data_IF_418550137398
#
_entry.id   IF_418550137398
#
_cell.length_a   1.000
_cell.length_b   1.000
_cell.length_c   1.000
_cell.angle_alpha   90.00
_cell.angle_beta   90.00
_cell.angle_gamma   90.00
#
_symmetry.space_group_name_H-M   'P 1'
#
loop_
_entity.id
_entity.type
_entity.pdbx_description
1 polymer ?
#
# COMPACT_ATOMS: atom_id res chain seq x y z
N UNK A 1 -12.69 11.94 19.47
CA UNK A 1 -13.44 12.02 18.25
C UNK A 1 -13.55 10.25 17.94
N UNK A 2 -11.94 9.89 17.30
CA UNK A 2 -12.11 8.59 16.72
C UNK A 2 -11.64 7.46 17.47
N UNK A 3 -11.43 7.46 19.13
CA UNK A 3 -11.86 6.37 19.90
C UNK A 3 -13.43 6.07 20.13
N UNK A 4 -14.54 6.61 20.40
CA UNK A 4 -15.55 6.83 20.42
C UNK A 4 -15.71 5.78 18.88
N UNK A 5 -15.78 6.43 17.68
CA UNK A 5 -16.35 5.88 16.62
C UNK A 5 -15.57 3.79 16.31
N UNK A 6 -14.52 3.70 17.21
CA UNK A 6 -13.84 2.60 17.67
C UNK A 6 -15.04 1.90 18.30
N UNK A 7 -14.87 2.52 19.68
CA UNK A 7 -16.12 1.87 20.39
C UNK A 7 -17.35 1.65 19.94
N UNK A 8 -17.59 2.08 19.29
CA UNK A 8 -19.09 2.08 18.71
C UNK A 8 -19.05 0.99 17.93
N UNK A 9 -18.05 0.57 16.96
CA UNK A 9 -17.92 -0.12 16.03
C UNK A 9 -17.52 -1.50 16.82
N UNK A 10 -17.37 -1.34 18.51
CA UNK A 10 -16.67 -2.73 18.97
C UNK A 10 -18.22 -3.27 19.45
N UNK A 11 -19.20 -1.92 19.90
CA UNK A 11 -20.14 -2.42 20.22
C UNK A 11 -21.22 -3.56 20.21
N UNK A 12 -21.22 -3.83 18.76
CA UNK A 12 -21.87 -5.18 18.41
C UNK A 12 -21.35 -6.25 18.54
N UNK A 13 -19.81 -6.23 18.97
CA UNK A 13 -18.67 -7.24 18.94
C UNK A 13 -18.98 -8.06 17.79
N UNK A 14 -18.15 -7.41 16.45
CA UNK A 14 -17.94 -7.89 15.21
C UNK A 14 -16.25 -8.82 15.47
N UNK A 15 -16.30 -9.48 14.49
CA UNK A 15 -15.30 -10.57 14.03
C UNK A 15 -14.49 -9.92 13.16
N UNK A 16 -15.18 -8.78 12.30
CA UNK A 16 -14.11 -8.21 11.26
C UNK A 16 -14.65 -6.75 11.51
N UNK A 17 -14.04 -6.08 11.17
CA UNK A 17 -14.30 -4.45 11.04
C UNK A 17 -13.11 -3.94 9.92
N UNK A 18 -13.83 -2.83 8.79
CA UNK A 18 -13.37 -1.79 8.18
C UNK A 18 -12.82 -0.60 8.78
N UNK A 19 -11.31 -0.37 8.64
CA UNK A 19 -11.28 1.16 8.99
C UNK A 19 -10.39 1.51 8.07
N UNK A 20 -11.50 2.95 7.44
CA UNK A 20 -11.48 3.60 6.23
C UNK A 20 -10.65 4.57 6.62
N UNK A 21 -9.63 5.03 6.24
CA UNK A 21 -8.24 6.01 6.69
C UNK A 21 -8.58 6.24 8.48
N UNK A 22 -8.42 5.71 9.17
CA UNK A 22 -9.04 5.76 10.65
C UNK A 22 -8.13 6.76 11.19
N UNK A 23 -6.64 7.41 10.90
CA UNK A 23 -5.82 8.16 11.18
C UNK A 23 -5.47 9.23 10.52
N UNK A 24 -6.06 9.78 9.25
CA UNK A 24 -5.44 10.65 8.35
C UNK A 24 -6.20 12.00 8.57
N UNK A 25 -6.81 12.09 9.75
CA UNK A 25 -7.06 13.74 10.20
C UNK A 25 -6.59 13.64 11.67
N UNK A 26 -5.17 13.08 11.89
CA UNK A 26 -4.86 13.13 13.31
C UNK A 26 -3.68 13.72 13.20
N UNK A 27 -2.95 14.19 14.22
CA UNK A 27 -1.54 14.24 14.13
C UNK A 27 -0.71 13.14 14.65
N UNK A 28 0.84 13.07 14.36
CA UNK A 28 1.56 11.84 14.05
C UNK A 28 1.62 11.04 15.56
N UNK A 29 1.62 11.78 16.15
CA UNK A 29 1.59 11.20 18.01
C UNK A 29 -0.06 10.48 18.30
N UNK A 30 -0.99 11.12 17.94
CA UNK A 30 -2.27 10.50 18.28
C UNK A 30 -2.18 8.90 17.07
N UNK A 31 -2.10 9.54 16.20
CA UNK A 31 -1.84 8.57 15.05
C UNK A 31 -1.28 6.86 15.78
N UNK A 32 -0.51 6.90 16.23
CA UNK A 32 0.47 6.12 16.55
C UNK A 32 -0.38 5.52 17.93
N UNK A 33 -0.92 6.27 18.73
CA UNK A 33 -1.91 6.17 20.21
C UNK A 33 -3.02 5.26 19.49
N UNK A 34 -3.95 5.79 18.24
CA UNK A 34 -4.60 4.50 17.70
C UNK A 34 -4.93 3.44 17.07
N UNK A 35 -3.34 3.72 16.33
CA UNK A 35 -2.72 2.41 15.71
C UNK A 35 -2.13 0.97 17.31
N UNK A 36 -1.63 1.84 17.88
CA UNK A 36 -1.34 0.71 19.41
C UNK A 36 -3.11 0.35 20.13
N UNK A 37 -3.52 0.91 20.44
CA UNK A 37 -4.56 0.79 20.48
C UNK A 37 -5.52 -0.37 19.46
N UNK A 38 -5.55 -0.43 18.55
CA UNK A 38 -6.47 -1.08 17.12
C UNK A 38 -5.25 -2.42 17.46
N UNK A 39 -4.15 -2.51 17.54
CA UNK A 39 -3.51 -3.99 17.52
C UNK A 39 -3.71 -4.35 19.05
N UNK A 40 -3.66 -3.76 20.43
CA UNK A 40 -3.64 -4.41 21.30
C UNK A 40 -5.56 -4.82 21.02
N UNK A 41 -6.78 -4.61 20.93
CA UNK A 41 -7.64 -4.53 20.78
C UNK A 41 -8.03 -5.88 19.58
N UNK A 42 -6.68 -5.88 18.61
CA UNK A 42 -6.73 -7.23 17.59
C UNK A 42 -6.18 -8.37 18.54
N UNK A 43 -5.20 -7.99 19.24
CA UNK A 43 -4.80 -9.51 19.80
C UNK A 43 -5.84 -9.70 21.21
N UNK A 44 -6.77 -8.91 21.83
CA UNK A 44 -7.54 -9.30 22.85
C UNK A 44 -8.86 -9.61 22.73
N UNK A 45 -9.43 -9.41 21.18
CA UNK A 45 -10.76 -9.92 20.96
C UNK A 45 -10.67 -10.64 19.71
N UNK A 46 -9.29 -11.22 19.33
CA UNK A 46 -9.51 -12.05 18.05
C UNK A 46 -10.18 -11.00 16.71
N UNK A 47 -9.81 -9.69 16.63
CA UNK A 47 -10.38 -9.48 15.49
C UNK A 47 -9.51 -9.24 14.04
N UNK A 48 -10.45 -9.19 12.91
CA UNK A 48 -9.73 -9.37 11.62
C UNK A 48 -10.40 -7.86 11.02
N UNK A 49 -9.14 -7.41 10.65
CA UNK A 49 -9.16 -5.85 10.06
C UNK A 49 -9.17 -5.33 8.79
N UNK A 50 -9.60 -4.68 8.19
CA UNK A 50 -9.44 -4.65 6.79
C UNK A 50 -9.17 -2.96 7.30
N UNK A 51 -7.62 -2.58 6.59
CA UNK A 51 -6.90 -1.21 7.27
C UNK A 51 -6.88 -0.65 5.91
N UNK A 52 -7.47 0.43 5.54
CA UNK A 52 -7.36 1.73 4.29
C UNK A 52 -6.75 2.77 5.14
N UNK A 53 -5.11 2.59 4.49
CA UNK A 53 -4.77 4.35 4.43
C UNK A 53 -3.31 4.14 3.45
N UNK A 54 -3.57 5.46 3.99
CA UNK A 54 -1.83 6.22 2.53
C UNK A 54 -0.66 6.34 3.11
N UNK A 55 -1.06 6.28 4.70
CA UNK A 55 0.43 5.66 5.15
C UNK A 55 0.99 5.23 5.25
N UNK A 56 2.04 4.60 4.16
CA UNK A 56 3.19 3.04 4.58
C UNK A 56 3.50 2.66 5.58
N UNK A 57 4.15 3.62 6.73
CA UNK A 57 4.64 3.58 7.28
C UNK A 57 4.16 2.93 9.04
N UNK A 58 2.55 3.28 8.83
CA UNK A 58 1.41 2.44 9.88
C UNK A 58 1.09 1.32 9.22
N UNK A 59 0.80 1.19 8.13
CA UNK A 59 0.31 0.14 7.20
C UNK A 59 1.73 -1.44 7.27
N UNK A 60 2.66 -0.72 7.36
CA UNK A 60 3.88 -1.88 7.99
C UNK A 60 3.83 -2.34 9.56
N UNK A 61 3.01 -1.47 9.95
CA UNK A 61 3.06 -1.31 11.59
C UNK A 61 1.61 -2.74 11.88
N UNK A 62 0.87 -2.46 11.39
CA UNK A 62 -0.24 -2.60 11.81
C UNK A 62 -0.49 -4.22 10.71
N UNK A 63 -0.37 -4.27 9.54
CA UNK A 63 -0.74 -5.21 8.40
C UNK A 63 0.06 -6.50 8.71
N UNK A 64 -0.82 -7.71 8.80
CA UNK A 64 -0.08 -8.71 8.08
C UNK A 64 -0.11 -8.77 6.72
N UNK A 65 -0.86 -8.40 5.90
CA UNK A 65 -0.99 -8.84 4.45
C UNK A 65 -0.91 -7.14 4.26
N UNK A 66 -0.50 -7.32 2.81
CA UNK A 66 -0.87 -5.36 2.04
C UNK A 66 -1.26 -5.57 1.08
N UNK A 67 -2.55 -5.21 0.36
CA UNK A 67 -2.71 -5.08 -1.17
C UNK A 67 -2.12 -3.74 -1.59
N UNK A 68 -1.82 -3.60 -2.61
CA UNK A 68 -1.56 -2.03 -3.27
C UNK A 68 -2.16 -1.77 -4.37
N UNK A 69 -3.17 -0.87 -4.28
CA UNK A 69 -3.80 -0.19 -5.52
C UNK A 69 -3.70 0.90 -6.01
N UNK A 70 -4.10 0.31 -7.95
CA UNK A 70 -3.37 1.90 -8.11
C UNK A 70 -4.91 2.26 -9.33
N UNK A 71 -5.49 3.23 -9.35
CA UNK A 71 -6.85 3.71 -10.06
C UNK A 71 -7.68 2.27 -9.76
N UNK A 72 -7.96 1.82 -8.68
CA UNK A 72 -8.85 0.94 -8.01
C UNK A 72 -8.55 -0.45 -8.85
N UNK A 73 -7.47 -0.75 -9.16
CA UNK A 73 -6.80 -2.15 -9.40
C UNK A 73 -5.71 -2.36 -8.38
N UNK A 74 -6.55 -3.60 -7.97
CA UNK A 74 -5.16 -4.25 -7.52
C UNK A 74 -3.90 -4.84 -8.31
N UNK A 75 -2.63 -4.17 -7.74
CA UNK A 75 -1.70 -3.94 -8.66
C UNK A 75 -0.20 -5.25 -7.79
N UNK A 76 -0.16 -5.00 -6.30
CA UNK A 76 0.38 -5.98 -5.90
C UNK A 76 0.29 -6.51 -4.35
N UNK A 77 0.05 -7.87 -4.63
CA UNK A 77 -0.76 -8.31 -2.99
C UNK A 77 0.84 -9.76 -2.28
N UNK A 78 0.89 -9.02 -0.91
CA UNK A 78 1.60 -10.11 -0.51
C UNK A 78 1.48 -9.85 1.06
N UNK A 79 2.67 -10.66 2.15
CA UNK A 79 2.95 -10.35 3.36
C UNK A 79 3.38 -8.84 4.09
N UNK A 80 2.82 -8.22 4.56
CA UNK A 80 3.76 -6.90 4.99
C UNK A 80 5.27 -6.87 4.75
N UNK A 81 6.20 -8.07 5.53
CA UNK A 81 7.55 -7.92 5.45
C UNK A 81 7.90 -7.95 3.72
N UNK A 82 7.33 -9.02 3.17
CA UNK A 82 7.86 -9.30 1.67
C UNK A 82 7.80 -8.27 1.12
N UNK A 83 6.34 -7.77 1.09
CA UNK A 83 6.34 -6.19 0.37
C UNK A 83 7.97 -4.95 0.26
N UNK A 84 7.90 -4.70 1.71
CA UNK A 84 9.01 -3.56 2.39
C UNK A 84 10.22 -4.67 2.17
N UNK A 85 10.43 -5.55 1.93
CA UNK A 85 11.43 -6.36 1.55
C UNK A 85 12.17 -6.42 -0.03
N UNK A 86 11.24 -7.15 -0.70
CA UNK A 86 10.98 -7.15 -2.04
C UNK A 86 9.97 -6.93 -3.00
N UNK A 87 9.68 -5.32 -3.09
CA UNK A 87 8.59 -4.65 -3.78
C UNK A 87 8.31 -5.30 -5.09
N UNK A 88 7.52 -5.93 -6.11
CA UNK A 88 8.10 -6.23 -7.45
C UNK A 88 7.10 -5.28 -8.41
N UNK A 89 5.85 -4.52 -7.82
CA UNK A 89 5.52 -3.86 -8.78
C UNK A 89 6.21 -2.45 -9.31
N UNK A 90 6.38 -1.51 -9.99
CA UNK A 90 7.19 -0.44 -10.31
C UNK A 90 6.65 0.62 -9.63
N UNK A 91 5.00 0.94 -9.68
CA UNK A 91 4.44 1.95 -8.78
C UNK A 91 4.47 1.20 -6.78
N UNK A 92 4.72 0.24 -6.43
CA UNK A 92 4.88 -0.04 -4.97
C UNK A 92 6.41 0.37 -4.80
N UNK A 93 7.10 -0.09 -5.74
CA UNK A 93 8.65 0.69 -5.23
C UNK A 93 8.88 2.09 -5.50
N UNK A 94 8.10 2.72 -6.47
CA UNK A 94 8.08 3.95 -6.14
C UNK A 94 7.55 4.65 -5.07
N UNK A 95 6.07 3.74 -5.05
CA UNK A 95 5.89 4.36 -3.04
C UNK A 95 6.41 4.24 -1.90
N UNK A 96 7.41 2.85 -2.09
CA UNK A 96 8.16 2.58 -0.63
C UNK A 96 9.30 3.76 -0.58
N UNK A 97 10.13 3.88 -1.92
CA UNK A 97 10.85 5.03 -1.91
C UNK A 97 10.76 6.07 -1.76
N UNK A 98 9.41 6.85 -1.55
CA UNK A 98 9.16 7.78 -0.78
C UNK A 98 9.00 7.77 0.42
N UNK A 99 8.57 6.90 1.04
CA UNK A 99 8.88 6.68 2.68
C UNK A 99 9.69 7.65 3.33
N UNK A 100 9.90 8.61 4.12
CA UNK A 100 10.52 9.56 4.79
C UNK A 100 11.49 8.39 5.72
N UNK A 101 13.25 8.71 6.10
CA UNK A 101 13.36 8.38 6.93
C UNK A 101 13.73 9.24 7.83
N UNK A 102 13.77 9.06 9.46
CA UNK A 102 13.98 10.32 10.46
C UNK A 102 15.45 10.37 10.42
N UNK A 103 16.20 9.58 9.86
CA UNK A 103 17.78 10.13 9.84
C UNK A 103 17.97 11.05 8.49
N UNK A 104 18.49 11.87 8.36
CA UNK A 104 19.09 13.09 7.82
C UNK A 104 19.98 12.32 6.82
N UNK A 105 21.11 11.91 7.29
CA UNK A 105 22.27 11.39 6.37
C UNK A 105 21.32 10.15 5.36
N UNK A 106 20.73 8.64 6.52
CA UNK A 106 20.38 7.58 5.51
C UNK A 106 19.65 8.88 4.44
N UNK A 107 18.74 9.70 4.74
CA UNK A 107 17.59 9.99 3.59
C UNK A 107 18.41 10.74 2.70
N UNK A 108 19.41 12.02 2.75
CA UNK A 108 20.11 12.20 1.95
C UNK A 108 20.79 11.21 0.41
N UNK A 109 21.27 10.19 1.08
CA UNK A 109 21.61 9.39 0.23
C UNK A 109 20.39 8.65 -0.57
N UNK A 110 19.06 8.28 0.31
CA UNK A 110 18.24 7.17 -0.36
C UNK A 110 17.26 8.40 -1.16
N UNK A 111 17.43 9.97 -0.67
CA UNK A 111 16.66 10.78 -2.20
C UNK A 111 17.41 10.68 -3.76
N UNK A 112 18.90 10.46 -3.22
CA UNK A 112 19.58 10.36 -4.75
C UNK A 112 18.84 9.05 -5.06
N UNK A 113 18.59 7.95 -4.74
CA UNK A 113 18.10 6.61 -5.51
C UNK A 113 16.17 6.65 -5.29
N UNK A 114 15.69 7.78 -4.67
CA UNK A 114 14.55 7.65 -5.00
C UNK A 114 13.38 8.09 -6.50
N UNK A 115 12.58 7.28 -6.44
CA UNK A 115 12.02 6.65 -7.55
C UNK A 115 11.11 8.36 -7.78
N UNK A 116 11.21 9.12 -8.73
CA UNK A 116 10.29 10.02 -9.09
C UNK A 116 9.46 10.04 -9.80
N UNK A 117 8.42 9.47 -10.00
CA UNK A 117 7.03 8.93 -10.91
C UNK A 117 7.52 10.53 -11.83
N UNK A 118 6.88 10.37 -13.22
CA UNK A 118 6.79 11.74 -14.17
C UNK A 118 5.20 11.89 -14.54
N UNK A 119 4.81 12.64 -14.62
CA UNK A 119 3.44 12.72 -15.23
C UNK A 119 2.77 13.14 -14.59
N UNK A 120 1.00 13.32 -14.69
CA UNK A 120 0.21 13.59 -13.62
C UNK A 120 -0.46 12.47 -13.39
N UNK A 121 -1.20 12.05 -12.22
CA UNK A 121 -2.23 10.76 -12.20
C UNK A 121 -3.54 11.27 -13.01
N UNK A 122 -3.93 9.59 -14.19
CA UNK A 122 -4.68 10.06 -14.54
C UNK A 122 -6.22 9.79 -14.06
N UNK A 123 -7.25 10.30 -14.95
CA UNK A 123 -8.67 10.31 -14.22
C UNK A 123 -8.78 8.83 -14.20
N UNK A 124 -9.39 8.50 -13.46
CA UNK A 124 -10.23 6.91 -12.99
C UNK A 124 -11.31 6.73 -14.04
N UNK A 125 -11.66 7.76 -14.45
CA UNK A 125 -13.15 7.79 -15.85
C UNK A 125 -12.36 7.80 -17.02
N UNK A 126 -12.54 7.16 -17.70
CA UNK A 126 -12.17 6.52 -19.12
C UNK A 126 -11.03 6.06 -19.39
N UNK A 127 -10.44 5.84 -18.49
CA UNK A 127 -8.95 4.76 -18.76
C UNK A 127 -8.25 4.37 -19.75
N UNK A 128 -7.47 4.69 -19.93
CA UNK A 128 -6.50 3.62 -21.11
C UNK A 128 -6.50 2.25 -21.12
N UNK A 129 -6.50 1.22 -22.66
CA UNK A 129 -6.75 0.33 -21.72
C UNK A 129 -5.56 0.08 -21.66
N UNK A 130 -5.06 -1.33 -21.30
CA UNK A 130 -3.66 -2.08 -20.73
C UNK A 130 -3.78 -1.37 -18.93
N UNK A 131 -2.34 -1.30 -18.88
CA UNK A 131 -1.77 -1.30 -17.34
C UNK A 131 -2.08 -0.02 -16.92
N UNK A 132 -3.05 -0.05 -16.29
CA UNK A 132 -3.37 1.62 -15.33
C UNK A 132 -1.91 2.13 -14.72
N UNK A 133 -0.76 1.72 -14.41
CA UNK A 133 0.30 2.44 -14.48
C UNK A 133 1.58 2.54 -15.34
N UNK A 134 0.33 2.37 -16.72
CA UNK A 134 1.57 2.58 -18.37
C UNK A 134 2.17 4.19 -18.23
N UNK A 135 1.67 4.99 -18.17
CA UNK A 135 1.86 6.45 -18.55
C UNK A 135 2.47 7.06 -17.24
N UNK A 136 3.22 6.17 -16.48
CA UNK A 136 4.17 6.91 -15.35
C UNK A 136 5.32 5.81 -15.04
N UNK A 137 5.47 4.54 -15.67
CA UNK A 137 6.13 3.64 -15.30
C UNK A 137 7.13 3.85 -16.76
N UNK A 138 8.65 3.73 -15.63
CA UNK A 138 9.62 3.89 -16.75
C UNK A 138 9.56 2.30 -17.34
N UNK A 139 9.52 1.61 -17.05
CA UNK A 139 9.66 -0.01 -17.59
C UNK A 139 8.51 -0.16 -18.58
N UNK A 140 7.67 0.62 -19.01
CA UNK A 140 6.16 -0.09 -20.02
C UNK A 140 6.88 0.09 -21.11
N UNK A 141 6.34 -0.71 -21.84
CA UNK A 141 6.17 -1.30 -23.51
C UNK A 141 5.12 -1.56 -24.04
N UNK A 142 4.88 -1.68 -24.97
CA UNK A 142 3.88 -1.94 -26.21
C UNK A 142 2.77 -2.47 -25.60
N UNK A 143 3.44 -4.41 -24.82
CA UNK A 143 2.12 -4.99 -24.22
C UNK A 143 1.63 -4.04 -23.16
N UNK A 144 2.07 -3.05 -22.36
CA UNK A 144 1.54 -2.75 -21.38
C UNK A 144 0.74 -1.33 -21.88
N UNK A 145 0.44 -1.29 -22.90
CA UNK A 145 -0.70 -0.26 -23.51
C UNK A 145 -1.79 -0.90 -23.98
N UNK A 146 -1.40 -2.09 -24.83
CA UNK A 146 -2.48 -3.28 -25.29
C UNK A 146 -3.41 -3.63 -24.30
N UNK A 147 -2.29 -4.50 -23.37
CA UNK A 147 -3.05 -5.73 -22.33
C UNK A 147 -3.12 -5.31 -20.71
N UNK A 148 -3.97 -5.10 -20.41
CA UNK A 148 -3.81 -5.62 -18.85
C UNK A 148 -3.41 -6.68 -18.09
N UNK A 149 -1.97 -6.31 -17.53
CA UNK A 149 -1.27 -7.35 -16.88
C UNK A 149 -2.30 -8.10 -15.86
N UNK A 150 -2.60 -9.78 -15.99
CA UNK A 150 -3.03 -10.47 -14.79
C UNK A 150 -2.59 -10.40 -13.46
N UNK A 151 -3.14 -10.38 -12.63
CA UNK A 151 -2.70 -10.74 -11.12
C UNK A 151 -1.99 -12.51 -11.12
N UNK A 152 -0.80 -12.10 -11.04
CA UNK A 152 0.40 -13.33 -11.03
C UNK A 152 0.64 -14.36 -9.80
N UNK A 153 0.46 -14.89 -9.39
CA UNK A 153 1.55 -15.30 -7.93
C UNK A 153 2.80 -15.69 -8.79
N UNK A 154 4.20 -15.00 -7.66
CA UNK A 154 5.37 -14.94 -8.50
C UNK A 154 6.49 -15.66 -7.87
N UNK A 155 5.58 -16.59 -6.46
CA UNK A 155 6.37 -17.41 -5.50
C UNK A 155 5.96 -16.51 -4.28
N UNK A 156 6.08 -17.32 -3.03
CA UNK A 156 5.66 -17.02 -1.55
C UNK A 156 4.63 -16.43 -1.49
N UNK A 157 3.32 -16.78 -1.96
CA UNK A 157 2.40 -16.20 -2.02
C UNK A 157 2.33 -14.49 -2.24
N UNK A 158 3.30 -14.40 -3.30
CA UNK A 158 3.37 -12.86 -3.52
C UNK A 158 2.72 -12.51 -4.95
N UNK A 159 1.56 -11.79 -5.16
CA UNK A 159 1.38 -11.57 -6.38
C UNK A 159 1.38 -10.42 -7.01
N UNK A 160 1.47 -10.12 -8.27
CA UNK A 160 1.96 -9.01 -8.98
C UNK A 160 1.00 -9.17 -10.11
N UNK A 161 0.49 -7.86 -10.50
CA UNK A 161 0.21 -7.19 -11.83
C UNK A 161 0.37 -6.52 -12.63
N UNK A 162 1.69 -7.31 -13.44
CA UNK A 162 2.78 -7.05 -14.33
C UNK A 162 3.35 -7.81 -15.47
N UNK A 163 3.68 -7.20 -16.52
CA UNK A 163 3.91 -8.22 -17.33
C UNK A 163 5.34 -8.38 -16.99
N UNK A 164 6.54 -7.59 -16.60
CA UNK A 164 7.59 -7.38 -16.31
C UNK A 164 8.38 -7.69 -14.78
N UNK A 165 7.57 -8.48 -13.78
CA UNK A 165 7.92 -7.87 -12.51
C UNK A 165 8.79 -9.58 -12.45
N UNK A 166 9.32 -10.03 -13.01
CA UNK A 166 10.26 -11.52 -12.98
C UNK A 166 11.60 -10.50 -13.58
N UNK A 167 11.48 -9.35 -14.47
CA UNK A 167 12.86 -9.20 -15.27
C UNK A 167 13.39 -7.52 -14.67
N UNK A 168 12.47 -7.09 -13.05
CA UNK A 168 12.67 -5.71 -12.65
C UNK A 168 13.73 -5.96 -11.62
N UNK A 169 14.89 -5.94 -11.68
CA UNK A 169 15.96 -5.18 -10.80
C UNK A 169 16.04 -4.42 -10.28
#
# INVERSE_FOLDING_TARGET
RQRIGIARALAVQPEFIVLDEPISALDVSIQAQIVNLLVDLQKKMGLTYLFVAHDLSMVKHISDRVAVLYLGTLVELTTSEELYANPRHPYTQALLSAIPIPDPKVEAERDRKKIRLEGEVPSPINTKPGCKFQGRCKYAKDICRQQMPELKDVGNNHFVACHFCDALE
#
